data_IF_674260973926
#
_entry.id   IF_674260973926
#
_cell.length_a   1.000
_cell.length_b   1.000
_cell.length_c   1.000
_cell.angle_alpha   90.00
_cell.angle_beta   90.00
_cell.angle_gamma   90.00
#
_symmetry.space_group_name_H-M   'P 1'
#
loop_
_entity.id
_entity.type
_entity.pdbx_description
1 polymer ?
#
# COMPACT_ATOMS: atom_id res chain seq x y z
N UNK A 1 3.77 1.88 -21.46
CA UNK A 1 3.76 0.79 -20.85
C UNK A 1 1.94 0.99 -20.31
N UNK A 2 1.22 0.54 -19.91
CA UNK A 2 0.01 0.20 -19.61
C UNK A 2 -0.17 0.36 -18.15
N UNK A 3 -0.40 1.22 -17.16
CA UNK A 3 0.19 0.64 -15.69
C UNK A 3 -0.96 0.18 -15.58
N UNK A 4 -1.52 -0.78 -15.18
CA UNK A 4 -2.86 -1.58 -14.95
C UNK A 4 -3.63 -1.15 -13.33
N UNK A 5 -2.86 -0.13 -12.97
CA UNK A 5 -3.19 0.75 -11.29
C UNK A 5 -2.75 1.94 -11.59
N UNK A 6 -3.10 3.07 -10.97
CA UNK A 6 -2.52 4.04 -10.61
C UNK A 6 -1.27 4.06 -9.95
N UNK A 7 -0.17 4.59 -10.04
CA UNK A 7 1.22 4.77 -9.10
C UNK A 7 0.25 5.07 -8.08
N UNK A 8 -0.09 6.41 -8.02
CA UNK A 8 -0.73 6.96 -6.16
C UNK A 8 -1.67 6.06 -5.87
N UNK A 9 -1.97 5.08 -5.96
CA UNK A 9 -3.50 3.97 -5.59
C UNK A 9 -2.22 2.92 -4.89
N UNK A 10 -1.22 2.20 -5.52
CA UNK A 10 -0.10 1.45 -5.00
C UNK A 10 0.55 2.00 -4.02
N UNK A 11 0.78 3.24 -3.79
CA UNK A 11 1.72 3.70 -2.78
C UNK A 11 0.53 3.80 -1.72
N UNK A 12 -0.67 4.37 -2.13
CA UNK A 12 -1.19 4.53 -0.50
C UNK A 12 -1.88 2.86 -0.18
N UNK A 13 -1.78 1.75 -0.81
CA UNK A 13 -2.10 0.77 -0.36
C UNK A 13 -0.53 0.02 0.40
N UNK A 14 0.30 0.68 -0.08
CA UNK A 14 1.45 0.24 0.53
C UNK A 14 1.89 0.45 2.02
N UNK A 15 1.19 2.05 2.06
CA UNK A 15 1.32 2.59 3.30
C UNK A 15 0.49 2.38 4.43
N UNK A 16 -0.34 1.73 3.56
CA UNK A 16 -1.38 1.12 4.95
C UNK A 16 -0.25 0.12 5.97
N UNK A 17 -1.47 0.00 7.16
CA UNK A 17 -0.62 -0.83 8.56
C UNK A 17 -1.00 -2.25 8.19
N UNK A 18 -0.23 -3.17 8.54
CA UNK A 18 -0.60 -4.20 8.17
C UNK A 18 -1.04 -5.05 9.31
N UNK A 19 -0.70 -4.30 10.86
CA UNK A 19 -1.49 -4.89 12.19
C UNK A 19 -2.30 -3.62 12.79
N UNK A 20 -3.93 -4.41 13.00
CA UNK A 20 -4.59 -2.88 14.13
C UNK A 20 -3.73 -2.91 14.85
N UNK A 21 -4.46 -1.04 15.39
CA UNK A 21 -3.77 -0.38 16.16
C UNK A 21 -3.89 -1.11 17.30
N UNK A 22 -4.68 -1.81 18.15
CA UNK A 22 -5.72 -2.62 19.23
C UNK A 22 -4.93 -3.98 19.87
N UNK A 23 -3.81 -4.25 18.85
CA UNK A 23 -3.66 -5.97 18.87
C UNK A 23 -2.47 -5.96 20.47
N UNK A 24 -3.09 -6.92 20.79
CA UNK A 24 -2.10 -7.29 21.80
C UNK A 24 -0.57 -7.09 22.12
N UNK A 25 -0.09 -6.56 23.31
CA UNK A 25 1.57 -6.03 23.43
C UNK A 25 2.43 -6.92 22.99
N UNK A 26 2.20 -8.46 22.51
CA UNK A 26 2.93 -9.40 22.12
C UNK A 26 3.12 -9.19 20.40
N UNK A 27 2.86 -8.34 19.73
CA UNK A 27 3.31 -7.61 18.27
C UNK A 27 3.64 -6.44 18.26
N UNK A 28 5.05 -5.91 18.81
CA UNK A 28 5.47 -4.45 18.69
C UNK A 28 5.06 -3.62 17.14
N UNK A 29 4.53 -4.05 16.09
CA UNK A 29 4.51 -3.29 14.98
C UNK A 29 3.22 -2.68 14.48
N UNK A 30 2.64 -1.53 15.69
CA UNK A 30 1.77 -0.52 15.10
C UNK A 30 1.95 0.12 13.79
N UNK A 31 3.60 0.15 13.40
CA UNK A 31 4.42 0.99 12.50
C UNK A 31 4.23 -0.20 11.32
N UNK A 32 4.13 -1.07 11.16
CA UNK A 32 4.60 -2.07 10.10
C UNK A 32 3.81 -1.74 8.82
N UNK A 33 4.14 -1.45 7.92
CA UNK A 33 3.33 -0.99 6.43
C UNK A 33 3.47 -2.15 5.61
N UNK A 34 2.48 -2.00 4.52
CA UNK A 34 2.75 -3.44 3.26
C UNK A 34 4.32 -2.97 2.74
N UNK A 35 4.51 -1.81 2.39
CA UNK A 35 5.75 -1.49 2.25
C UNK A 35 7.10 -2.20 2.47
N UNK A 36 6.97 -2.58 4.37
CA UNK A 36 8.11 -3.48 4.44
C UNK A 36 7.83 -4.90 4.18
N UNK A 37 7.12 -5.56 3.34
CA UNK A 37 6.50 -6.81 3.29
C UNK A 37 7.84 -6.73 1.27
N UNK A 38 7.98 -5.68 1.06
CA UNK A 38 8.33 -5.63 -0.36
C UNK A 38 10.31 -5.14 -0.11
N UNK A 39 10.22 -3.91 0.61
CA UNK A 39 11.72 -3.38 0.72
C UNK A 39 12.17 -4.00 2.15
N UNK A 40 13.17 -5.19 1.75
CA UNK A 40 13.48 -5.66 3.20
C UNK A 40 14.17 -4.57 4.38
N UNK A 41 14.09 -5.46 5.65
CA UNK A 41 14.75 -4.28 6.90
C UNK A 41 13.67 -3.23 6.92
N UNK A 42 12.72 -2.56 6.21
CA UNK A 42 12.66 -1.73 5.99
C UNK A 42 11.52 -0.84 7.72
N UNK A 43 11.01 -2.01 7.84
CA UNK A 43 10.38 -2.27 9.04
C UNK A 43 10.95 -2.30 10.02
N UNK A 44 12.28 -2.24 10.28
CA UNK A 44 13.26 -2.72 11.43
C UNK A 44 14.41 -1.01 11.53
N UNK A 45 14.12 -0.73 9.93
CA UNK A 45 14.76 0.46 10.24
C UNK A 45 13.74 1.32 10.50
N UNK A 46 12.65 1.57 10.66
CA UNK A 46 11.24 2.02 10.68
C UNK A 46 11.02 2.18 12.54
N UNK A 47 11.88 1.16 13.33
CA UNK A 47 11.66 1.17 14.42
C UNK A 47 12.58 1.94 15.49
N UNK A 48 13.68 2.33 14.16
CA UNK A 48 14.68 3.20 14.69
C UNK A 48 14.50 4.91 14.71
N UNK A 49 13.73 5.03 13.62
CA UNK A 49 12.77 6.41 13.14
C UNK A 49 11.88 6.97 14.71
N UNK A 50 12.52 8.01 15.34
CA UNK A 50 11.81 8.81 16.19
C UNK A 50 10.31 9.28 16.20
N UNK A 51 10.77 9.91 14.42
CA UNK A 51 9.45 10.49 13.60
C UNK A 51 8.78 9.14 13.06
N UNK A 52 7.82 9.44 13.45
CA UNK A 52 6.52 8.47 13.15
C UNK A 52 6.08 8.12 11.46
N UNK A 53 5.86 7.45 11.26
CA UNK A 53 5.13 7.01 9.64
C UNK A 53 4.01 8.38 9.31
N UNK A 54 3.73 8.36 8.10
CA UNK A 54 2.81 8.95 7.76
C UNK A 54 1.31 7.97 8.51
N UNK A 55 0.41 9.41 9.18
CA UNK A 55 -0.85 9.20 9.47
C UNK A 55 -1.54 10.41 9.22
N UNK A 56 -2.90 10.40 9.14
CA UNK A 56 -4.16 11.06 9.02
C UNK A 56 -3.37 12.77 8.92
N UNK A 57 -3.04 12.85 10.23
CA UNK A 57 -2.70 13.96 10.80
C UNK A 57 -1.07 14.26 10.71
N UNK A 58 -0.30 13.55 10.14
CA UNK A 58 0.77 13.84 9.18
C UNK A 58 0.72 13.20 7.75
N UNK A 59 0.16 14.05 6.50
CA UNK A 59 0.07 12.73 5.20
C UNK A 59 1.53 12.77 4.64
N UNK A 60 2.44 13.69 5.52
CA UNK A 60 3.67 13.94 4.51
C UNK A 60 4.64 12.64 4.86
N UNK A 61 4.96 11.87 3.70
CA UNK A 61 6.01 11.09 3.90
C UNK A 61 7.79 11.60 3.94
N UNK A 62 8.13 11.27 5.05
CA UNK A 62 9.68 11.41 5.16
C UNK A 62 10.75 11.35 3.58
N UNK A 63 11.14 12.48 3.21
CA UNK A 63 12.43 12.03 2.68
C UNK A 63 13.44 11.29 2.55
N UNK A 64 13.51 10.89 3.59
CA UNK A 64 14.69 9.62 3.08
C UNK A 64 13.83 8.43 2.88
N UNK A 65 12.59 7.95 2.87
CA UNK A 65 11.73 7.17 2.80
C UNK A 65 11.06 6.94 1.34
N UNK A 66 10.82 8.20 0.62
CA UNK A 66 10.76 8.41 -0.38
C UNK A 66 11.01 7.01 -1.59
N UNK A 67 12.58 6.81 -1.88
CA UNK A 67 13.53 6.00 -2.62
C UNK A 67 12.62 4.96 -2.17
N UNK A 68 12.31 4.15 -1.56
CA UNK A 68 11.53 2.75 -0.77
C UNK A 68 10.60 2.95 -0.83
N UNK A 69 9.75 3.93 -0.88
CA UNK A 69 8.35 3.74 -1.59
C UNK A 69 7.97 3.90 -3.38
N UNK A 70 9.07 4.87 -4.00
CA UNK A 70 9.11 4.47 -5.39
C UNK A 70 9.48 3.03 -5.72
N UNK A 71 10.33 2.85 -5.33
CA UNK A 71 10.88 1.52 -5.35
C UNK A 71 9.85 0.39 -5.47
N UNK A 72 9.01 0.17 -3.83
CA UNK A 72 8.14 -0.69 -4.63
C UNK A 72 7.20 -0.36 -4.80
N UNK A 73 6.48 0.94 -5.43
CA UNK A 73 5.77 1.28 -6.74
C UNK A 73 6.36 0.77 -7.84
N UNK A 74 7.39 0.82 -7.99
CA UNK A 74 8.04 -0.09 -9.21
C UNK A 74 7.56 -1.53 -9.24
N UNK A 75 7.97 -2.22 -8.20
CA UNK A 75 7.90 -3.51 -7.77
C UNK A 75 6.26 -4.46 -8.33
N UNK A 76 5.72 -3.67 -7.44
CA UNK A 76 3.82 -3.91 -7.78
C UNK A 76 3.80 -3.45 -9.04
N UNK A 77 3.72 -2.48 -9.38
CA UNK A 77 3.59 -2.12 -11.24
C UNK A 77 3.69 -3.28 -11.76
N UNK A 78 5.18 -3.46 -11.86
CA UNK A 78 5.80 -4.78 -12.57
C UNK A 78 5.23 -6.21 -12.48
N UNK A 79 5.57 -5.89 -11.06
CA UNK A 79 4.83 -7.65 -11.05
C UNK A 79 3.80 -8.24 -10.87
N UNK A 80 2.92 -7.32 -11.33
CA UNK A 80 0.91 -7.28 -11.45
C UNK A 80 0.18 -7.09 -10.38
N UNK A 81 -1.06 -7.81 -10.31
CA UNK A 81 -2.19 -8.14 -9.14
C UNK A 81 -1.60 -9.21 -8.49
N UNK A 82 -1.21 -10.09 -8.62
CA UNK A 82 -0.97 -11.73 -7.69
C UNK A 82 0.42 -10.82 -6.82
N UNK A 83 1.26 -9.60 -7.03
CA UNK A 83 1.42 -9.30 -6.15
C UNK A 83 1.15 -8.55 -4.90
N UNK A 84 -0.53 -8.05 -5.29
CA UNK A 84 -1.28 -7.58 -4.27
C UNK A 84 -2.03 -8.54 -3.29
N UNK A 85 -2.00 -9.61 -4.06
CA UNK A 85 -3.04 -10.94 -3.55
C UNK A 85 -1.95 -11.39 -2.55
N UNK A 86 -0.46 -11.39 -2.62
CA UNK A 86 0.28 -12.22 -1.84
C UNK A 86 0.82 -11.08 -0.87
N UNK A 87 0.59 -9.38 -1.25
CA UNK A 87 0.84 -8.56 0.20
C UNK A 87 -0.44 -8.61 0.96
N UNK A 88 -1.86 -9.17 0.98
CA UNK A 88 -2.85 -9.10 0.93
C UNK A 88 -2.56 -10.57 2.23
N UNK A 89 -2.07 -11.37 1.61
CA UNK A 89 -1.89 -12.73 2.81
C UNK A 89 -0.68 -11.99 4.27
N UNK A 90 -0.17 -11.03 3.82
CA UNK A 90 0.96 -10.66 5.12
C UNK A 90 0.04 -9.33 5.58
N UNK A 91 -1.51 -9.20 5.33
CA UNK A 91 -2.49 -8.14 6.54
C UNK A 91 -2.76 -9.16 7.67
N UNK A 92 -3.09 -8.13 8.53
CA UNK A 92 -4.11 -9.11 10.06
C UNK A 92 -5.04 -8.26 10.32
N UNK A 93 -5.94 -8.68 10.81
CA UNK A 93 -7.16 -8.17 11.47
C UNK A 93 -8.18 -7.73 10.22
N UNK A 94 -8.43 -6.68 11.11
CA UNK A 94 -9.50 -5.67 10.43
C UNK A 94 -9.08 -5.08 9.31
N UNK A 95 -7.39 -4.91 8.99
CA UNK A 95 -6.68 -4.19 8.30
C UNK A 95 -6.80 -5.04 6.90
N UNK A 96 -6.80 -5.77 7.24
CA UNK A 96 -6.97 -7.02 6.30
C UNK A 96 -8.30 -6.96 5.15
N UNK A 97 -9.17 -6.90 6.09
CA UNK A 97 -10.49 -6.32 5.51
C UNK A 97 -10.40 -5.25 4.48
N UNK A 98 -10.12 -4.20 4.84
CA UNK A 98 -9.43 -3.19 4.86
C UNK A 98 -8.98 -2.75 3.53
N UNK A 99 -7.92 -3.59 3.31
CA UNK A 99 -7.01 -3.63 1.90
C UNK A 99 -7.43 -4.12 0.81
N UNK A 100 -7.98 -5.66 1.08
CA UNK A 100 -9.31 -6.52 0.10
C UNK A 100 -9.53 -5.18 -0.29
N UNK A 101 -11.14 -5.01 0.47
CA UNK A 101 -12.09 -3.60 -0.43
C UNK A 101 -11.28 -2.35 -1.14
N UNK A 102 -10.43 -2.13 -0.50
CA UNK A 102 -9.76 -0.73 -1.45
C UNK A 102 -9.08 -1.72 -2.61
N UNK A 103 -8.54 -3.02 -2.77
CA UNK A 103 -8.01 -3.41 -3.85
C UNK A 103 -9.44 -3.53 -5.23
N UNK A 104 -10.42 -4.19 -4.49
CA UNK A 104 -11.76 -4.12 -5.27
C UNK A 104 -12.43 -2.59 -5.91
N UNK A 105 -12.41 -1.58 -5.06
CA UNK A 105 -12.81 -0.52 -5.18
C UNK A 105 -11.72 0.19 -6.42
N UNK A 106 -10.49 -0.03 -6.38
CA UNK A 106 -9.24 0.15 -7.30
C UNK A 106 -9.83 0.00 -8.46
N UNK A 107 -9.87 -1.64 -8.64
CA UNK A 107 -9.97 -2.84 -9.63
C UNK A 107 -11.60 -1.95 -10.51
N UNK A 108 -12.55 -1.71 -9.63
CA UNK A 108 -13.86 -1.18 -10.33
C UNK A 108 -13.60 0.19 -10.82
N UNK A 109 -12.94 1.23 -10.29
CA UNK A 109 -12.97 2.56 -10.36
C UNK A 109 -12.30 2.39 -11.96
N UNK A 110 -11.39 1.84 -11.95
CA UNK A 110 -10.21 1.17 -13.24
C UNK A 110 -11.26 0.87 -14.49
N UNK A 111 -12.22 -0.05 -13.84
CA UNK A 111 -12.88 -0.60 -15.42
C UNK A 111 -13.82 0.48 -15.74
N UNK A 112 -14.93 1.10 -14.42
CA UNK A 112 -15.61 2.19 -15.46
C UNK A 112 -15.14 3.58 -15.69
N UNK A 113 -14.18 3.66 -15.24
CA UNK A 113 -12.99 5.42 -16.10
C UNK A 113 -13.09 4.61 -17.87
N UNK A 114 -12.47 3.33 -17.79
CA UNK A 114 -12.28 2.93 -18.98
C UNK A 114 -13.20 2.68 -20.13
N UNK A 115 -14.60 2.34 -19.76
CA UNK A 115 -15.76 2.33 -20.45
C UNK A 115 -16.34 3.68 -19.98
N UNK A 116 -15.99 4.17 -19.33
CA UNK A 116 -16.47 5.83 -19.61
C UNK A 116 -15.49 6.65 -21.06
N UNK A 117 -14.18 6.14 -21.13
CA UNK A 117 -13.25 6.54 -22.28
C UNK A 117 -13.54 6.28 -23.55
N UNK A 118 -14.33 4.89 -23.56
CA UNK A 118 -14.79 4.19 -24.81
C UNK A 118 -16.57 5.08 -25.10
N UNK A 119 -17.00 5.48 -24.26
CA UNK A 119 -18.06 6.21 -24.42
C UNK A 119 -17.87 7.17 -25.34
N UNK A 120 -16.71 7.97 -25.10
CA UNK A 120 -17.00 9.30 -25.68
C UNK A 120 -15.93 9.73 -26.94
N UNK A 121 -15.92 8.22 -27.75
CA UNK A 121 -14.92 8.00 -28.76
C UNK A 121 -16.03 7.69 -30.30
N UNK A 122 -17.42 7.97 -29.89
CA UNK A 122 -18.53 7.66 -31.01
C UNK A 122 -18.90 9.10 -30.92
#
# INVERSE_FOLDING_TARGET
>A
MQNWLSPSEIARLLLMRRVPTSFPDRCEPSSYRVLGVIIPDLDEALKLETRGLPTPASPILPLHLRPALLAGVAIVQRAGPEMLSMLHGHMMGENKARFGNAIEEMVDCGRQSRRSSQLHLI
#
